data_IF_288193804410
#
_entry.id   IF_288193804410
#
_cell.length_a   1.000
_cell.length_b   1.000
_cell.length_c   1.000
_cell.angle_alpha   90.00
_cell.angle_beta   90.00
_cell.angle_gamma   90.00
#
_symmetry.space_group_name_H-M   'P 1'
#
loop_
_entity.id
_entity.type
_entity.pdbx_description
1 polymer ?
#
# COMPACT_ATOMS: atom_id res chain seq x y z
N UNK A 1 -24.27 -21.76 7.65
CA UNK A 1 -22.78 -20.59 7.37
C UNK A 1 -22.08 -21.75 6.40
N UNK A 2 -22.11 -21.02 4.77
CA UNK A 2 -21.25 -21.99 3.70
C UNK A 2 -20.79 -20.80 3.30
N UNK A 3 -19.87 -20.87 3.64
CA UNK A 3 -18.29 -20.08 3.01
C UNK A 3 -17.27 -21.02 1.92
N UNK A 4 -17.41 -22.34 2.22
CA UNK A 4 -16.76 -22.56 1.51
C UNK A 4 -16.72 -22.55 -0.21
N UNK A 5 -17.75 -21.88 -0.83
CA UNK A 5 -18.32 -21.66 -2.07
C UNK A 5 -17.05 -21.01 -2.70
N UNK A 6 -17.11 -19.41 -2.46
CA UNK A 6 -16.40 -18.85 -2.14
C UNK A 6 -15.01 -18.69 -2.61
N UNK A 7 -14.77 -19.06 -1.87
CA UNK A 7 -13.23 -19.86 -1.51
C UNK A 7 -12.44 -20.49 -2.46
N UNK A 8 -13.39 -21.81 -2.36
CA UNK A 8 -12.96 -22.63 -3.99
C UNK A 8 -12.54 -22.16 -4.76
N UNK A 9 -13.86 -21.31 -5.34
CA UNK A 9 -13.48 -20.55 -6.73
C UNK A 9 -12.86 -19.72 -6.80
N UNK A 10 -12.33 -19.01 -6.04
CA UNK A 10 -10.87 -18.48 -6.06
C UNK A 10 -10.12 -19.11 -5.94
N UNK A 11 -9.95 -20.46 -5.51
CA UNK A 11 -8.63 -21.24 -5.54
C UNK A 11 -8.64 -21.70 -6.83
N UNK A 12 -9.77 -22.15 -7.27
CA UNK A 12 -9.93 -22.91 -9.17
C UNK A 12 -9.15 -21.81 -9.92
N UNK A 13 -9.87 -20.46 -9.71
CA UNK A 13 -8.97 -19.42 -10.61
C UNK A 13 -7.61 -19.24 -10.52
N UNK A 14 -6.79 -19.23 -9.22
CA UNK A 14 -5.96 -19.08 -9.50
C UNK A 14 -4.82 -19.85 -9.90
N UNK A 15 -6.04 -21.38 -9.82
CA UNK A 15 -4.94 -22.51 -10.76
C UNK A 15 -4.88 -22.16 -12.14
N UNK A 16 -6.00 -21.89 -12.93
CA UNK A 16 -6.26 -21.31 -13.93
C UNK A 16 -5.71 -20.13 -14.80
N UNK A 17 -4.99 -19.26 -13.65
CA UNK A 17 -4.43 -18.34 -14.10
C UNK A 17 -3.05 -18.81 -14.61
N UNK A 18 -2.84 -19.49 -13.27
CA UNK A 18 -1.24 -20.17 -13.17
C UNK A 18 -1.03 -20.34 -13.87
N UNK A 19 -1.97 -21.72 -14.77
CA UNK A 19 -1.72 -22.59 -16.42
C UNK A 19 -1.55 -21.67 -17.26
N UNK A 20 -2.53 -20.60 -17.52
CA UNK A 20 -2.65 -19.46 -18.75
C UNK A 20 -0.85 -18.55 -18.59
N UNK A 21 -0.70 -18.19 -17.44
CA UNK A 21 0.96 -17.71 -17.14
C UNK A 21 1.49 -18.39 -17.81
N UNK A 22 1.21 -19.50 -17.12
CA UNK A 22 2.86 -20.83 -17.15
C UNK A 22 3.00 -20.72 -19.09
N UNK A 23 1.97 -20.96 -19.75
CA UNK A 23 1.70 -20.95 -21.29
C UNK A 23 2.16 -19.65 -21.76
N UNK A 24 1.81 -18.83 -21.62
CA UNK A 24 2.37 -17.26 -21.94
C UNK A 24 3.43 -17.37 -21.51
N UNK A 25 4.08 -17.66 -20.13
CA UNK A 25 6.22 -17.24 -20.59
C UNK A 25 6.67 -18.80 -21.48
N UNK A 26 6.09 -20.06 -21.50
CA UNK A 26 6.35 -21.12 -22.42
C UNK A 26 6.34 -20.66 -24.02
N UNK A 27 5.32 -19.75 -24.42
CA UNK A 27 5.37 -19.13 -25.89
C UNK A 27 6.13 -17.79 -26.04
N UNK A 28 6.47 -17.27 -25.08
CA UNK A 28 7.34 -15.96 -24.56
C UNK A 28 9.07 -16.70 -24.76
N UNK A 29 9.01 -17.64 -23.80
CA UNK A 29 10.51 -18.06 -24.19
C UNK A 29 11.00 -18.90 -25.84
N UNK A 30 9.56 -19.26 -26.29
CA UNK A 30 9.81 -19.91 -27.42
C UNK A 30 10.14 -18.65 -28.64
N UNK A 31 9.10 -17.71 -28.64
CA UNK A 31 9.29 -16.54 -29.67
C UNK A 31 10.24 -15.47 -29.14
N UNK A 32 11.83 -16.20 -27.99
CA UNK A 32 12.59 -14.84 -27.42
C UNK A 32 14.18 -15.13 -28.00
N UNK A 33 14.10 -16.90 -28.52
CA UNK A 33 14.71 -17.99 -29.00
C UNK A 33 14.97 -18.11 -30.46
N UNK A 34 13.94 -17.26 -30.94
CA UNK A 34 13.34 -17.45 -32.45
C UNK A 34 13.49 -16.36 -33.79
N UNK A 35 13.14 -15.14 -32.82
CA UNK A 35 13.21 -13.63 -33.35
C UNK A 35 14.09 -13.23 -34.17
N UNK A 36 14.55 -13.78 -34.49
CA UNK A 36 15.66 -14.00 -35.86
C UNK A 36 14.92 -13.44 -37.21
N UNK A 37 13.92 -13.73 -37.22
CA UNK A 37 13.31 -13.25 -38.67
C UNK A 37 12.97 -11.96 -39.30
N UNK A 38 14.12 -11.46 -39.14
CA UNK A 38 13.92 -9.90 -40.66
C UNK A 38 14.02 -11.14 -41.67
N UNK A 39 12.49 -10.69 -41.90
CA UNK A 39 12.30 -11.32 -43.22
C UNK A 39 12.41 -10.26 -44.66
N UNK A 40 14.38 -9.83 -44.88
CA UNK A 40 14.25 -9.69 -45.73
C UNK A 40 13.96 -9.80 -47.47
N UNK A 41 12.71 -9.50 -47.63
CA UNK A 41 12.06 -10.14 -48.53
C UNK A 41 12.44 -9.45 -50.44
N UNK A 42 13.55 -8.39 -49.73
CA UNK A 42 13.57 -7.71 -50.91
C UNK A 42 15.02 -8.18 -51.74
N UNK A 43 15.67 -9.01 -51.06
CA UNK A 43 17.28 -9.19 -51.49
C UNK A 43 16.83 -11.09 -52.50
N UNK A 44 15.45 -11.41 -52.08
CA UNK A 44 15.55 -12.95 -52.92
C UNK A 44 15.30 -13.27 -54.08
N UNK A 45 14.97 -11.39 -54.69
CA UNK A 45 14.59 -11.91 -56.03
C UNK A 45 15.82 -11.69 -57.35
N UNK A 46 16.57 -10.95 -56.57
CA UNK A 46 17.80 -11.19 -57.48
C UNK A 46 18.75 -13.13 -57.43
N UNK A 47 18.80 -13.36 -58.91
CA UNK A 47 18.86 -15.05 -58.90
C UNK A 47 18.81 -15.98 -58.04
N UNK A 48 17.25 -16.29 -58.19
CA UNK A 48 16.90 -17.84 -57.78
C UNK A 48 17.68 -18.92 -58.92
N UNK A 49 18.85 -19.58 -58.83
CA UNK A 49 18.93 -20.92 -59.43
C UNK A 49 18.36 -21.98 -59.08
N UNK A 50 18.57 -23.04 -59.27
CA UNK A 50 17.53 -24.53 -59.23
C UNK A 50 18.16 -25.01 -57.81
N UNK A 51 19.60 -24.53 -57.68
CA UNK A 51 20.05 -25.17 -56.14
C UNK A 51 19.60 -24.33 -54.84
N UNK A 52 19.39 -23.06 -55.22
CA UNK A 52 18.85 -22.14 -54.04
C UNK A 52 17.42 -22.07 -54.13
N UNK A 53 16.39 -22.96 -54.81
CA UNK A 53 14.78 -23.40 -54.83
C UNK A 53 14.52 -24.23 -53.71
N UNK A 54 15.52 -25.11 -53.32
CA UNK A 54 14.57 -26.30 -52.15
C UNK A 54 15.43 -25.58 -51.26
N UNK A 55 16.30 -24.81 -50.67
CA UNK A 55 16.31 -24.61 -49.65
C UNK A 55 15.26 -23.04 -49.27
N UNK A 56 14.83 -22.59 -50.07
CA UNK A 56 13.73 -21.22 -49.97
C UNK A 56 12.70 -22.14 -49.66
N UNK A 57 12.23 -23.36 -50.39
CA UNK A 57 11.21 -24.01 -50.43
C UNK A 57 10.92 -24.31 -48.97
N UNK A 58 12.16 -25.07 -48.30
CA UNK A 58 12.00 -25.80 -46.93
C UNK A 58 12.56 -24.71 -45.90
N UNK A 59 12.61 -23.18 -46.30
CA UNK A 59 12.37 -22.46 -44.94
C UNK A 59 11.05 -21.76 -45.60
N UNK A 60 10.08 -21.86 -46.27
CA UNK A 60 9.20 -21.25 -46.30
C UNK A 60 7.54 -22.59 -46.02
N UNK A 61 8.37 -23.77 -45.79
CA UNK A 61 7.28 -24.76 -45.37
C UNK A 61 7.50 -24.91 -43.75
N UNK A 62 8.51 -24.45 -43.07
CA UNK A 62 9.27 -24.23 -41.88
C UNK A 62 8.34 -22.99 -41.35
N UNK A 63 8.17 -21.87 -41.89
CA UNK A 63 7.81 -20.76 -41.57
C UNK A 63 6.15 -20.76 -41.56
N UNK A 64 5.11 -21.73 -42.47
CA UNK A 64 4.03 -22.11 -42.35
C UNK A 64 3.79 -23.16 -41.20
N UNK A 65 4.64 -24.15 -41.01
CA UNK A 65 4.57 -24.73 -39.46
C UNK A 65 4.70 -23.71 -38.26
N UNK A 66 5.47 -23.23 -38.26
CA UNK A 66 5.49 -22.25 -37.03
C UNK A 66 4.19 -21.28 -37.38
N UNK A 67 3.85 -20.90 -38.30
CA UNK A 67 2.50 -19.93 -38.30
C UNK A 67 1.18 -20.53 -37.93
N UNK A 68 1.24 -21.89 -38.23
CA UNK A 68 -0.22 -23.15 -38.24
C UNK A 68 0.09 -22.93 -36.27
N UNK A 69 1.34 -23.03 -35.37
CA UNK A 69 1.57 -23.33 -34.38
C UNK A 69 1.38 -22.02 -33.40
N UNK A 70 1.49 -21.06 -33.71
CA UNK A 70 1.25 -19.49 -33.78
C UNK A 70 -0.44 -19.72 -33.30
N UNK A 71 -0.88 -20.22 -34.40
CA UNK A 71 -2.52 -19.97 -34.94
C UNK A 71 -3.16 -20.81 -33.64
N UNK A 72 -2.78 -21.73 -33.41
CA UNK A 72 -3.01 -22.47 -32.47
C UNK A 72 -2.93 -22.27 -31.08
N UNK A 73 -1.61 -21.84 -30.58
CA UNK A 73 -1.72 -20.71 -29.34
C UNK A 73 -2.49 -19.88 -29.34
N UNK A 74 -2.75 -18.84 -30.44
CA UNK A 74 -3.99 -17.72 -30.40
C UNK A 74 -5.38 -18.33 -29.57
N UNK A 75 -5.53 -19.48 -30.54
CA UNK A 75 -6.80 -20.16 -30.11
C UNK A 75 -6.72 -20.71 -28.78
N UNK A 76 -5.98 -21.39 -28.36
CA UNK A 76 -6.14 -21.60 -26.98
C UNK A 76 -6.04 -20.54 -25.73
N UNK A 77 -5.50 -19.73 -26.21
CA UNK A 77 -5.78 -18.14 -25.14
C UNK A 77 -6.97 -17.87 -25.80
N UNK A 78 -7.62 -17.61 -26.91
CA UNK A 78 -8.91 -16.97 -26.50
C UNK A 78 -10.31 -17.80 -26.28
N UNK A 79 -9.68 -19.33 -26.06
CA UNK A 79 -10.83 -19.83 -25.21
C UNK A 79 -10.78 -19.68 -23.83
N UNK A 80 -9.06 -19.94 -23.33
CA UNK A 80 -9.26 -19.49 -22.02
C UNK A 80 -9.58 -17.69 -20.96
N UNK A 81 -9.11 -17.46 -22.42
CA UNK A 81 -9.94 -15.76 -22.12
C UNK A 81 -11.55 -16.12 -21.99
N UNK A 82 -12.67 -16.70 -22.56
CA UNK A 82 -13.61 -16.63 -22.63
C UNK A 82 -14.37 -17.52 -21.56
N UNK A 83 -13.47 -18.78 -20.85
CA UNK A 83 -13.51 -19.35 -19.65
C UNK A 83 -13.45 -18.18 -18.56
N UNK A 84 -12.52 -17.41 -18.50
CA UNK A 84 -12.11 -16.25 -17.54
C UNK A 84 -13.48 -15.37 -17.41
N UNK A 85 -14.45 -14.71 -18.70
CA UNK A 85 -15.01 -14.15 -18.99
C UNK A 85 -16.68 -15.25 -17.78
N UNK A 86 -16.82 -16.07 -17.93
CA UNK A 86 -17.68 -16.88 -17.48
C UNK A 86 -17.16 -17.04 -16.04
N UNK A 87 -16.59 -17.26 -15.58
CA UNK A 87 -16.07 -16.73 -14.17
C UNK A 87 -16.52 -15.85 -13.26
N UNK A 88 -15.89 -14.76 -14.06
CA UNK A 88 -16.50 -13.26 -13.99
C UNK A 88 -18.11 -13.22 -13.37
N UNK A 89 -18.29 -13.60 -14.37
CA UNK A 89 -20.29 -13.67 -14.51
C UNK A 89 -20.53 -13.72 -13.36
N UNK A 90 -20.17 -15.33 -12.82
CA UNK A 90 -20.98 -16.23 -12.12
C UNK A 90 -20.03 -15.48 -10.06
N UNK A 91 -19.02 -14.78 -10.52
CA UNK A 91 -18.91 -14.52 -9.18
C UNK A 91 -19.55 -12.77 -9.19
N UNK A 92 -19.85 -12.21 -9.85
CA UNK A 92 -20.38 -11.11 -9.58
C UNK A 92 -22.18 -11.16 -9.66
N UNK A 93 -22.35 -12.50 -9.53
CA UNK A 93 -24.09 -12.95 -9.43
C UNK A 93 -23.88 -13.20 -7.70
N UNK A 94 -22.58 -14.27 -7.61
CA UNK A 94 -22.44 -14.35 -6.06
C UNK A 94 -22.30 -12.88 -5.31
N UNK A 95 -21.52 -12.28 -5.72
CA UNK A 95 -21.74 -10.79 -4.73
C UNK A 95 -22.90 -10.07 -4.49
N UNK A 96 -23.73 -10.24 -5.46
CA UNK A 96 -24.96 -9.59 -5.89
C UNK A 96 -25.41 -10.04 -4.76
N UNK A 97 -25.63 -11.62 -4.51
CA UNK A 97 -26.43 -12.15 -3.53
C UNK A 97 -25.98 -11.73 -2.08
N UNK A 98 -24.42 -11.58 -2.16
CA UNK A 98 -24.24 -11.44 -0.45
C UNK A 98 -24.04 -9.78 -0.35
N UNK A 99 -24.28 -8.85 -1.21
CA UNK A 99 -24.67 -7.57 -1.11
C UNK A 99 -26.12 -7.58 -0.46
N UNK A 100 -27.46 -8.60 -1.24
CA UNK A 100 -28.63 -8.53 -0.98
C UNK A 100 -28.81 -8.50 0.48
N UNK A 101 -27.81 -10.13 1.00
CA UNK A 101 -27.80 -10.80 2.38
C UNK A 101 -27.48 -9.61 3.30
N UNK A 102 -26.14 -8.22 3.26
CA UNK A 102 -26.01 -7.56 4.01
C UNK A 102 -26.57 -6.19 3.87
N UNK A 103 -27.13 -6.12 2.96
CA UNK A 103 -28.12 -5.04 2.83
C UNK A 103 -29.59 -5.57 3.74
N UNK A 104 -30.11 -6.45 3.74
CA UNK A 104 -31.32 -7.12 4.84
C UNK A 104 -30.83 -6.97 6.51
N UNK A 105 -28.98 -7.39 6.24
CA UNK A 105 -29.04 -6.91 7.85
C UNK A 105 -28.80 -5.46 8.60
N UNK A 106 -28.33 -5.00 7.51
CA UNK A 106 -28.39 -3.30 7.73
C UNK A 106 -29.81 -3.10 7.98
N UNK A 107 -30.65 -3.08 7.89
CA UNK A 107 -32.22 -2.94 7.88
C UNK A 107 -32.67 -3.63 9.48
N UNK A 108 -32.02 -4.47 9.26
CA UNK A 108 -32.60 -5.61 11.17
C UNK A 108 -31.51 -4.30 12.24
N UNK A 109 -30.30 -4.24 11.77
CA UNK A 109 -29.30 -3.26 12.68
C UNK A 109 -30.44 -1.47 12.81
N UNK A 110 -30.67 -0.77 12.03
CA UNK A 110 -31.26 0.00 12.03
C UNK A 110 -32.56 -0.10 12.78
N UNK A 111 -33.94 -1.29 12.77
CA UNK A 111 -34.63 -1.70 13.15
C UNK A 111 -34.10 -1.79 14.81
N UNK A 112 -33.06 -2.58 14.87
CA UNK A 112 -32.79 -2.58 16.66
C UNK A 112 -31.98 -1.13 17.46
N UNK A 113 -31.21 -0.25 16.58
CA UNK A 113 -31.05 1.30 17.20
C UNK A 113 -32.60 1.80 17.50
N UNK A 114 -33.50 1.84 16.54
CA UNK A 114 -35.13 2.52 16.88
C UNK A 114 -35.59 2.23 18.56
N UNK A 115 -35.20 0.39 18.19
CA UNK A 115 -35.96 0.22 19.43
C UNK A 115 -35.15 0.64 20.55
N UNK A 116 -34.10 0.74 20.78
CA UNK A 116 -32.67 0.99 21.34
C UNK A 116 -32.89 2.09 22.05
N UNK A 117 -33.05 3.54 21.44
CA UNK A 117 -33.30 4.51 21.50
C UNK A 117 -34.99 5.11 21.69
N UNK A 118 -35.95 4.34 22.12
CA UNK A 118 -37.39 4.27 22.45
C UNK A 118 -36.99 4.19 23.89
N UNK A 119 -36.40 2.60 24.46
CA UNK A 119 -36.01 2.35 25.81
C UNK A 119 -35.07 3.35 26.21
N UNK A 120 -34.52 4.09 25.58
CA UNK A 120 -33.45 4.78 26.77
C UNK A 120 -34.32 6.04 26.52
N UNK A 121 -35.49 6.78 25.58
CA UNK A 121 -35.68 7.94 26.46
C UNK A 121 -37.36 7.54 27.33
N UNK A 122 -37.42 5.85 27.47
CA UNK A 122 -38.28 5.44 28.51
C UNK A 122 -37.68 5.16 29.68
N UNK A 123 -36.41 5.57 29.61
CA UNK A 123 -35.62 5.00 31.38
C UNK A 123 -35.31 6.98 31.37
N UNK A 124 -35.26 7.98 30.80
CA UNK A 124 -34.97 9.01 31.29
C UNK A 124 -36.48 10.06 31.24
N UNK A 125 -36.98 9.48 31.29
CA UNK A 125 -38.15 10.20 32.39
C UNK A 125 -38.07 10.81 33.77
N UNK A 126 -38.21 12.26 33.43
CA UNK A 126 -37.92 13.17 35.20
C UNK A 126 -38.62 12.39 36.20
N UNK A 127 -38.39 11.86 37.21
CA UNK A 127 -39.06 11.60 38.20
C UNK A 127 -39.01 13.21 38.91
N UNK A 128 -40.33 13.95 39.08
CA UNK A 128 -40.44 14.84 40.29
C UNK A 128 -40.06 14.45 41.39
N UNK A 129 -38.77 14.71 42.37
CA UNK A 129 -38.51 15.18 43.39
C UNK A 129 -37.28 15.93 43.91
N UNK A 130 -37.90 17.22 44.21
CA UNK A 130 -37.07 18.04 44.95
C UNK A 130 -36.95 17.71 46.04
N UNK A 131 -35.33 18.38 46.09
CA UNK A 131 -35.11 18.68 47.58
C UNK A 131 -33.74 19.79 46.91
N UNK A 132 -34.01 20.28 47.78
CA UNK A 132 -33.53 21.81 47.78
C UNK A 132 -32.74 22.06 49.25
N UNK A 133 -31.45 22.24 49.10
CA UNK A 133 -30.79 23.17 50.08
C UNK A 133 -29.27 23.69 49.82
N UNK A 134 -29.24 25.05 49.77
CA UNK A 134 -28.05 25.61 49.94
C UNK A 134 -26.94 25.76 50.67
N UNK A 135 -25.64 26.10 50.48
CA UNK A 135 -24.58 26.65 51.68
C UNK A 135 -23.44 26.72 50.37
N UNK A 136 -22.55 27.75 50.19
CA UNK A 136 -21.63 28.64 51.28
C UNK A 136 -20.88 27.74 51.17
N UNK A 137 -19.14 27.79 51.14
CA UNK A 137 -18.31 29.14 50.67
C UNK A 137 -17.09 28.67 51.22
N UNK A 138 -16.27 29.15 50.17
CA UNK A 138 -14.90 29.64 50.77
C UNK A 138 -13.45 28.47 49.86
N UNK A 139 -12.79 28.97 48.76
CA UNK A 139 -11.35 29.33 48.86
C UNK A 139 -10.48 28.73 50.04
N UNK A 140 -9.77 27.83 49.54
CA UNK A 140 -8.14 28.17 49.09
C UNK A 140 -7.36 27.26 48.83
N UNK A 141 -6.40 27.44 47.63
CA UNK A 141 -5.00 26.92 47.51
C UNK A 141 -4.52 27.37 45.90
N UNK A 142 -3.89 28.67 45.93
CA UNK A 142 -2.85 29.11 44.98
C UNK A 142 -1.66 28.53 46.20
N UNK A 143 -0.76 27.65 44.85
CA UNK A 143 0.40 27.67 44.33
C UNK A 143 1.30 26.26 43.85
N UNK A 144 1.46 26.17 42.63
CA UNK A 144 1.96 25.43 41.97
C UNK A 144 1.95 26.13 40.69
N UNK A 145 3.66 25.82 40.40
CA UNK A 145 4.97 26.71 39.59
C UNK A 145 4.05 26.45 37.87
N UNK A 146 3.79 27.33 37.45
CA UNK A 146 3.81 28.31 35.92
C UNK A 146 5.45 26.82 35.04
N UNK A 147 4.76 26.37 34.74
CA UNK A 147 5.43 26.35 32.57
C UNK A 147 3.94 24.91 32.29
N UNK A 148 2.79 25.31 32.28
CA UNK A 148 1.79 24.91 31.92
C UNK A 148 0.70 25.76 31.03
N UNK A 149 0.66 26.55 29.80
CA UNK A 149 -0.35 27.09 29.10
C UNK A 149 0.81 27.92 27.98
N UNK A 150 0.95 26.86 26.43
CA UNK A 150 0.01 27.35 25.43
C UNK A 150 -0.05 26.30 24.79
N UNK A 151 -0.71 25.01 25.04
CA UNK A 151 -1.32 24.34 23.77
C UNK A 151 -2.62 24.16 23.88
N UNK A 152 -3.56 25.06 23.50
CA UNK A 152 -4.93 25.05 23.37
C UNK A 152 -5.19 23.70 22.44
N UNK A 153 -5.65 22.62 22.87
CA UNK A 153 -6.85 21.71 21.79
C UNK A 153 -6.16 21.39 20.01
N UNK A 154 -4.95 20.71 20.65
CA UNK A 154 -4.37 19.73 19.45
C UNK A 154 -5.19 18.88 19.45
N UNK A 155 -6.25 18.30 18.97
CA UNK A 155 -6.78 16.52 19.04
C UNK A 155 -5.32 16.19 18.81
N UNK A 156 -4.69 15.05 19.71
CA UNK A 156 -4.06 14.13 20.08
C UNK A 156 -4.33 13.39 18.63
N UNK A 157 -3.09 12.49 17.44
CA UNK A 157 -2.90 11.73 16.91
C UNK A 157 -3.54 10.29 17.68
N UNK A 158 -4.18 9.38 17.65
CA UNK A 158 -5.18 8.25 18.43
C UNK A 158 -4.91 7.34 17.73
N UNK A 159 -4.67 6.19 18.23
CA UNK A 159 -4.99 4.92 17.68
C UNK A 159 -6.23 4.78 16.74
N UNK A 160 -6.22 4.57 15.34
CA UNK A 160 -7.31 3.73 14.27
C UNK A 160 -8.45 2.36 15.48
N UNK A 161 -7.67 1.95 16.02
CA UNK A 161 -8.80 0.73 17.35
C UNK A 161 -8.64 0.99 18.44
N UNK A 162 -8.89 2.44 18.66
CA UNK A 162 -9.03 2.93 19.86
C UNK A 162 -8.13 2.84 21.25
N UNK A 163 -7.49 1.78 21.01
CA UNK A 163 -6.28 1.78 22.12
C UNK A 163 -5.09 2.70 22.33
N UNK A 164 -5.09 3.06 23.72
CA UNK A 164 -4.47 3.98 24.30
C UNK A 164 -2.49 3.43 24.39
N UNK A 165 -1.46 4.43 23.69
CA UNK A 165 -0.17 3.85 23.70
C UNK A 165 -0.15 4.27 25.68
N UNK A 166 0.27 3.24 26.24
CA UNK A 166 0.54 3.10 27.46
C UNK A 166 2.14 2.89 27.63
N UNK A 167 2.95 4.07 28.69
CA UNK A 167 4.35 3.62 29.34
C UNK A 167 5.24 3.47 27.79
N UNK A 168 5.22 4.64 27.16
CA UNK A 168 6.47 5.03 25.69
C UNK A 168 7.79 5.79 26.83
N UNK A 169 8.90 4.58 26.55
CA UNK A 169 9.82 5.39 26.46
C UNK A 169 10.22 6.47 25.79
N UNK A 170 9.73 6.28 24.64
CA UNK A 170 9.94 7.18 23.60
C UNK A 170 8.83 7.85 23.27
N UNK A 171 7.72 8.58 24.20
CA UNK A 171 6.67 9.56 23.95
C UNK A 171 7.16 10.62 23.07
N UNK A 172 8.22 11.21 22.65
CA UNK A 172 9.31 11.91 22.06
C UNK A 172 8.65 11.79 20.51
N UNK A 173 8.62 10.53 20.39
CA UNK A 173 8.20 10.67 18.62
C UNK A 173 7.24 10.94 18.46
N UNK A 174 5.95 10.36 19.30
CA UNK A 174 4.43 10.38 18.84
C UNK A 174 4.14 11.93 19.15
N UNK A 175 4.80 12.83 20.27
CA UNK A 175 4.67 14.09 20.29
C UNK A 175 5.34 14.98 19.50
N UNK A 176 6.48 14.51 18.32
CA UNK A 176 6.81 15.21 17.58
C UNK A 176 5.54 15.01 16.60
N UNK A 177 5.09 13.64 16.05
CA UNK A 177 4.32 13.47 14.91
C UNK A 177 2.86 14.54 15.25
N UNK A 178 2.25 14.62 16.55
CA UNK A 178 1.03 15.34 17.48
C UNK A 178 1.52 17.11 16.90
N UNK A 179 2.86 17.29 17.32
CA UNK A 179 2.93 18.63 17.01
C UNK A 179 2.96 19.18 15.58
N UNK A 180 3.16 18.05 14.84
CA UNK A 180 3.36 18.43 13.11
C UNK A 180 2.27 18.23 12.42
N UNK A 181 1.10 17.35 13.47
CA UNK A 181 0.14 16.94 13.03
C UNK A 181 -0.61 18.13 11.30
N UNK A 182 -0.79 19.53 12.10
CA UNK A 182 -1.58 20.22 11.25
C UNK A 182 -0.56 20.09 9.62
N UNK A 183 0.64 20.36 9.55
CA UNK A 183 1.31 20.25 8.13
C UNK A 183 0.95 18.97 7.66
N UNK A 184 1.09 17.53 8.28
CA UNK A 184 1.05 16.15 7.92
C UNK A 184 -0.28 16.47 7.34
N UNK A 185 -1.19 16.72 8.08
CA UNK A 185 -2.91 17.14 7.21
C UNK A 185 -3.65 17.67 5.92
N UNK A 186 -1.95 18.87 5.96
CA UNK A 186 -2.18 20.17 5.06
C UNK A 186 -1.36 19.27 3.97
N UNK A 187 -0.49 18.00 3.89
CA UNK A 187 0.66 18.03 2.64
C UNK A 187 -0.60 16.96 2.04
N UNK A 188 -1.74 16.49 2.46
CA UNK A 188 -2.72 15.50 2.10
C UNK A 188 -3.80 16.10 1.46
N UNK A 189 -4.44 17.29 1.65
CA UNK A 189 -5.25 17.84 2.09
C UNK A 189 -6.53 16.90 3.07
N UNK A 190 -6.08 16.20 4.11
CA UNK A 190 -6.68 15.44 5.47
C UNK A 190 -7.67 16.16 6.01
N UNK A 191 -8.39 15.53 6.85
CA UNK A 191 -9.65 15.95 7.86
C UNK A 191 -8.86 15.31 8.95
N UNK A 192 -8.76 14.17 9.51
CA UNK A 192 -8.25 13.47 10.34
C UNK A 192 -6.61 12.46 9.60
N UNK A 193 -6.00 12.24 11.14
CA UNK A 193 -4.93 11.56 11.32
C UNK A 193 -4.80 10.55 12.94
N UNK A 194 -4.91 9.33 11.97
CA UNK A 194 -4.70 8.57 13.55
C UNK A 194 -3.54 7.47 13.07
N UNK A 195 -2.97 6.56 14.06
CA UNK A 195 -2.30 5.73 14.24
C UNK A 195 -2.86 3.77 13.82
N UNK A 196 -2.12 3.71 12.39
CA UNK A 196 -2.75 2.58 12.43
C UNK A 196 -1.87 1.04 12.49
N UNK A 197 -0.11 1.67 12.94
CA UNK A 197 0.49 0.62 13.14
C UNK A 197 1.53 1.50 13.47
N UNK A 198 2.18 0.62 14.73
CA UNK A 198 3.82 1.10 15.66
C UNK A 198 4.10 -0.25 15.85
N UNK A 199 5.55 -0.41 15.40
CA UNK A 199 6.28 -1.46 15.78
C UNK A 199 6.68 -1.36 17.26
N UNK A 200 6.50 -0.51 17.87
CA UNK A 200 7.02 -1.00 19.53
C UNK A 200 5.35 -1.27 19.94
N UNK A 201 4.43 -1.55 19.32
CA UNK A 201 3.32 -1.90 19.86
C UNK A 201 2.61 -3.08 18.79
N UNK A 202 2.41 -3.41 17.71
CA UNK A 202 1.92 -4.02 17.00
C UNK A 202 3.20 -5.01 16.84
N UNK A 203 4.14 -5.03 16.93
CA UNK A 203 5.44 -5.87 16.40
C UNK A 203 5.92 -5.28 15.21
N UNK A 204 7.35 -6.30 15.01
CA UNK A 204 7.80 -5.88 14.19
C UNK A 204 8.56 -6.76 12.90
N UNK A 205 7.61 -7.54 12.95
CA UNK A 205 7.71 -8.99 11.75
C UNK A 205 7.30 -8.22 10.97
N UNK A 206 7.42 -9.05 9.52
CA UNK A 206 6.95 -8.09 8.24
C UNK A 206 5.43 -8.74 7.92
N UNK A 207 5.46 -10.00 8.58
CA UNK A 207 3.82 -10.14 8.97
C UNK A 207 2.82 -9.54 9.40
N UNK A 208 3.66 -8.88 10.64
CA UNK A 208 2.80 -8.07 11.53
C UNK A 208 2.56 -6.81 10.49
N UNK A 209 3.68 -6.35 10.22
CA UNK A 209 3.67 -4.80 9.16
C UNK A 209 2.76 -5.21 7.88
N UNK A 210 2.74 -5.63 7.58
CA UNK A 210 1.81 -5.98 6.36
C UNK A 210 0.13 -6.48 6.60
N UNK A 211 0.09 -6.90 7.83
CA UNK A 211 -1.54 -6.91 8.08
C UNK A 211 -2.38 -5.24 8.15
N UNK A 212 -1.18 -4.49 8.49
CA UNK A 212 -1.89 -2.90 8.64
C UNK A 212 -1.41 -2.14 7.23
N UNK A 213 -0.78 -2.58 6.23
CA UNK A 213 -0.84 -1.48 5.00
C UNK A 213 -0.87 -2.53 4.29
N UNK A 214 -1.29 -3.48 4.08
CA UNK A 214 -1.55 -4.54 2.55
C UNK A 214 -3.39 -3.95 2.54
N UNK A 215 -3.90 -3.33 1.23
CA UNK A 215 -5.24 -3.01 1.11
C UNK A 215 -5.87 -1.74 1.50
N UNK A 216 -4.71 -1.10 2.03
CA UNK A 216 -5.06 0.04 2.59
C UNK A 216 -4.34 1.40 1.68
N UNK A 217 -4.94 2.57 1.16
CA UNK A 217 -4.30 4.00 0.82
C UNK A 217 -4.50 4.64 1.64
N UNK A 218 -3.81 5.80 1.23
CA UNK A 218 -3.99 7.01 1.66
C UNK A 218 -3.00 7.14 3.47
N UNK A 219 -1.46 6.47 3.33
CA UNK A 219 -0.97 6.21 4.56
C UNK A 219 0.29 6.91 4.51
N UNK A 220 0.70 7.53 5.70
CA UNK A 220 1.99 7.97 5.91
C UNK A 220 2.71 7.12 6.35
N UNK A 221 3.76 6.23 6.19
CA UNK A 221 4.50 5.36 6.53
C UNK A 221 5.96 6.04 6.92
N UNK A 222 6.14 6.24 8.14
CA UNK A 222 6.97 7.27 9.48
C UNK A 222 7.95 6.38 9.26
N UNK A 223 9.13 6.71 9.38
CA UNK A 223 10.20 5.97 9.93
C UNK A 223 11.00 6.85 11.10
N UNK A 224 11.53 6.67 11.82
CA UNK A 224 12.42 7.01 13.17
C UNK A 224 13.65 6.22 13.20
N UNK A 225 14.82 6.52 12.68
CA UNK A 225 16.27 6.14 12.48
C UNK A 225 16.96 6.31 14.05
N UNK A 226 18.09 5.40 14.20
CA UNK A 226 18.96 5.43 14.93
C UNK A 226 19.69 7.21 15.25
N UNK A 227 19.68 8.09 14.42
CA UNK A 227 20.68 9.42 14.45
C UNK A 227 19.46 10.60 14.07
N UNK A 228 18.36 10.34 15.32
CA UNK A 228 17.23 11.34 15.09
C UNK A 228 16.76 12.09 14.05
N UNK A 229 17.16 10.90 12.96
CA UNK A 229 15.99 11.37 11.77
C UNK A 229 15.03 10.87 11.47
N UNK A 230 13.82 11.91 11.01
CA UNK A 230 12.29 11.41 10.87
C UNK A 230 12.22 11.42 9.66
N UNK A 231 11.47 10.68 8.83
CA UNK A 231 11.44 10.44 7.39
C UNK A 231 10.43 9.52 6.83
N UNK A 232 10.09 9.81 5.82
CA UNK A 232 9.10 8.55 4.95
C UNK A 232 8.59 8.76 3.83
N UNK A 233 7.66 8.02 3.45
CA UNK A 233 6.53 8.41 2.02
C UNK A 233 5.11 8.46 2.64
N UNK A 234 4.54 9.04 1.77
CA UNK A 234 2.98 9.20 1.79
C UNK A 234 2.60 8.00 0.78
N UNK A 235 1.87 7.06 0.85
CA UNK A 235 1.77 6.41 -0.24
C UNK A 235 -0.10 6.35 -0.17
N UNK A 236 -0.42 7.23 -1.29
CA UNK A 236 -1.74 7.62 -1.58
C UNK A 236 -2.35 6.17 -2.35
N UNK A 237 -2.06 5.00 -3.19
CA UNK A 237 -2.78 3.92 -3.90
C UNK A 237 -2.60 2.72 -2.31
N UNK A 238 -3.48 2.29 -2.89
CA UNK A 238 -3.50 0.77 -1.75
C UNK A 238 -2.55 -0.19 -2.59
N UNK A 239 -2.15 -0.99 -1.94
CA UNK A 239 -1.55 -2.07 -2.06
C UNK A 239 -1.68 -3.23 -2.14
N UNK A 240 -2.52 -3.64 -2.91
CA UNK A 240 -3.83 -4.81 -2.89
C UNK A 240 -2.54 -6.46 -2.91
N UNK A 241 -1.35 -6.53 -4.37
CA UNK A 241 -0.23 -7.47 -4.90
C UNK A 241 1.22 -7.12 -3.95
N UNK A 242 1.98 -8.14 -3.24
CA UNK A 242 2.99 -8.22 -2.69
C UNK A 242 3.98 -8.42 -3.80
N UNK A 243 5.56 -8.15 -3.60
CA UNK A 243 6.74 -8.64 -3.98
C UNK A 243 6.30 -8.37 -5.46
N UNK A 244 5.47 -7.15 -6.22
CA UNK A 244 5.04 -6.57 -7.15
C UNK A 244 5.15 -4.32 -7.23
N UNK A 245 5.61 -4.35 -7.80
CA UNK A 245 5.61 -2.93 -8.01
C UNK A 245 3.97 -2.29 -8.51
N UNK A 246 3.52 -1.04 -7.72
CA UNK A 246 2.60 -0.69 -7.93
C UNK A 246 2.84 0.83 -8.20
N UNK A 247 2.38 1.52 -9.16
CA UNK A 247 2.40 2.27 -9.33
C UNK A 247 1.78 3.69 -8.38
N UNK A 248 2.27 4.36 -7.68
CA UNK A 248 1.89 5.67 -7.28
C UNK A 248 1.96 7.09 -7.79
N UNK A 249 0.79 7.45 -8.17
CA UNK A 249 1.14 8.73 -8.97
C UNK A 249 0.88 10.01 -7.98
N UNK A 250 0.19 9.78 -6.63
CA UNK A 250 -0.13 10.95 -5.50
C UNK A 250 0.79 11.25 -4.78
N UNK A 251 1.39 9.79 -4.29
CA UNK A 251 2.45 9.41 -3.22
C UNK A 251 3.29 10.71 -3.61
N UNK A 252 4.20 10.58 -2.63
CA UNK A 252 5.49 11.22 -2.13
C UNK A 252 5.89 11.19 -1.17
N UNK A 253 7.64 11.79 -0.97
CA UNK A 253 8.60 11.54 -0.38
C UNK A 253 8.30 12.81 0.90
N UNK A 254 8.92 12.30 2.25
CA UNK A 254 8.90 13.76 3.02
C UNK A 254 10.07 13.49 4.07
N UNK A 255 10.37 14.53 4.76
CA UNK A 255 11.29 14.59 6.09
C UNK A 255 10.77 15.89 7.14
N UNK A 256 10.58 15.33 8.31
CA UNK A 256 9.86 15.89 9.52
C UNK A 256 11.20 16.18 10.80
N UNK A 257 12.68 15.75 10.57
CA UNK A 257 13.00 16.08 11.04
C UNK A 257 14.50 15.38 10.71
N UNK A 258 15.89 15.89 10.90
CA UNK A 258 17.47 15.79 10.73
C UNK A 258 18.08 16.00 11.73
N UNK A 259 19.02 15.26 12.15
CA UNK A 259 19.86 14.91 12.95
C UNK A 259 19.26 16.04 14.73
N UNK A 260 18.02 15.10 14.71
CA UNK A 260 17.43 15.63 16.15
C UNK A 260 16.79 17.34 15.71
N UNK A 261 17.05 17.67 14.79
CA UNK A 261 16.37 19.36 14.35
C UNK A 261 15.35 19.07 13.61
N UNK A 262 14.23 19.67 13.97
CA UNK A 262 12.59 20.10 12.92
C UNK A 262 12.99 20.10 11.63
N UNK A 263 12.62 19.91 10.52
CA UNK A 263 13.26 19.83 9.21
C UNK A 263 11.92 19.27 8.58
N UNK A 264 10.75 20.36 8.09
CA UNK A 264 9.36 19.82 7.56
C UNK A 264 10.05 19.89 6.18
N UNK A 265 10.03 19.22 5.29
CA UNK A 265 9.89 19.09 4.18
C UNK A 265 8.87 17.66 3.30
N UNK A 266 8.30 18.33 2.30
CA UNK A 266 7.40 17.46 1.63
C UNK A 266 8.44 17.45 -0.04
N UNK A 267 8.52 16.33 -0.61
CA UNK A 267 9.20 15.91 -1.59
C UNK A 267 7.61 15.08 -2.76
N UNK A 268 7.22 15.93 -3.48
CA UNK A 268 6.59 15.45 -4.92
C UNK A 268 7.91 14.86 -5.71
N UNK A 269 7.32 13.77 -6.22
CA UNK A 269 8.01 13.38 -7.57
C UNK A 269 7.57 14.18 -8.86
N UNK A 270 8.74 14.31 -9.35
CA UNK A 270 9.00 14.36 -10.98
C UNK A 270 7.81 14.14 -11.82
N UNK A 271 7.27 14.76 -12.53
CA UNK A 271 6.38 14.43 -13.57
C UNK A 271 6.51 13.69 -15.01
N UNK A 272 7.75 13.33 -15.02
CA UNK A 272 8.30 12.77 -16.23
C UNK A 272 9.07 11.13 -15.26
N UNK A 273 8.87 11.03 -14.45
CA UNK A 273 9.17 9.65 -13.34
C UNK A 273 7.96 9.15 -12.85
N UNK A 274 8.20 7.75 -13.43
CA UNK A 274 7.03 6.67 -12.62
C UNK A 274 7.93 6.30 -11.88
N UNK A 275 7.59 6.10 -10.45
CA UNK A 275 7.59 5.81 -9.13
C UNK A 275 7.27 4.59 -8.76
N UNK A 276 7.31 3.56 -8.09
CA UNK A 276 6.67 2.79 -7.55
C UNK A 276 6.39 2.34 -6.65
N UNK A 277 5.57 1.85 -5.47
CA UNK A 277 5.99 1.07 -4.48
C UNK A 277 6.09 -0.38 -4.27
N UNK A 278 7.07 -1.43 -3.57
CA UNK A 278 6.94 -2.71 -3.71
C UNK A 278 6.55 -3.28 -2.53
N UNK A 279 5.71 -3.46 -1.89
CA UNK A 279 6.05 -4.05 -0.46
C UNK A 279 5.69 -6.11 -0.76
N UNK A 280 7.38 -6.25 0.01
CA UNK A 280 7.60 -7.80 0.50
C UNK A 280 6.83 -8.59 1.05
N UNK A 281 6.78 -9.85 0.82
CA UNK A 281 6.49 -10.89 2.07
C UNK A 281 7.48 -11.68 2.38
N UNK A 282 7.64 -12.64 2.86
CA UNK A 282 8.52 -13.38 3.73
C UNK A 282 9.53 -14.49 3.46
N UNK A 283 8.65 -14.98 1.88
CA UNK A 283 8.79 -15.94 1.17
C UNK A 283 9.53 -15.37 -0.06
N UNK A 284 10.56 -14.28 -0.46
CA UNK A 284 11.29 -13.83 -1.25
C UNK A 284 12.88 -13.68 -0.67
N UNK A 285 13.31 -13.54 -1.60
CA UNK A 285 14.72 -13.47 -1.20
C UNK A 285 15.45 -12.41 -0.81
N UNK A 286 14.47 -11.69 0.01
CA UNK A 286 14.78 -10.99 0.75
C UNK A 286 14.05 -10.41 1.58
N UNK A 287 14.33 -11.27 2.76
CA UNK A 287 13.32 -11.59 4.01
C UNK A 287 13.28 -10.81 4.70
N UNK A 288 14.46 -9.33 4.98
CA UNK A 288 14.76 -8.36 5.96
C UNK A 288 13.73 -7.33 5.36
N UNK A 289 13.42 -7.14 3.74
CA UNK A 289 13.12 -5.87 3.13
C UNK A 289 11.34 -5.99 3.75
N UNK A 290 10.90 -4.76 4.07
CA UNK A 290 9.32 -4.40 4.27
C UNK A 290 8.86 -3.63 3.10
N UNK A 291 9.33 -2.64 2.46
CA UNK A 291 9.01 -1.84 1.74
C UNK A 291 9.96 -1.30 0.34
N UNK A 292 9.84 -0.87 -0.37
CA UNK A 292 10.82 -0.30 -1.50
C UNK A 292 9.91 0.72 -2.34
N UNK A 293 10.50 2.04 -2.22
CA UNK A 293 9.70 2.94 -2.23
C UNK A 293 10.55 4.02 -4.14
N UNK A 294 10.75 3.87 -4.92
CA UNK A 294 11.24 4.43 -6.20
C UNK A 294 10.91 3.96 -7.90
N UNK A 295 11.84 4.00 -8.93
CA UNK A 295 11.76 4.14 -10.04
C UNK A 295 12.12 2.39 -10.36
N UNK A 296 13.69 2.05 -10.06
CA UNK A 296 14.51 1.00 -9.52
C UNK A 296 14.93 1.11 -8.62
N UNK A 297 15.66 0.00 -8.33
CA UNK A 297 16.89 -0.17 -7.05
C UNK A 297 17.56 0.27 -7.20
N UNK A 298 17.93 0.91 -8.28
CA UNK A 298 19.34 2.39 -7.96
C UNK A 298 19.09 3.96 -7.80
N UNK A 299 16.91 3.78 -8.05
CA UNK A 299 16.57 5.14 -7.48
C UNK A 299 15.31 5.08 -6.64
N UNK A 300 15.61 4.84 -5.15
CA UNK A 300 14.57 5.12 -4.33
C UNK A 300 15.01 4.70 -2.59
N UNK A 301 13.94 4.47 -2.02
CA UNK A 301 13.84 4.12 -0.48
C UNK A 301 14.20 2.42 -0.51
N UNK A 302 14.99 1.81 0.28
CA UNK A 302 14.77 0.25 0.35
C UNK A 302 14.52 0.50 2.08
N UNK A 303 13.16 -0.33 2.64
CA UNK A 303 12.74 0.12 4.15
C UNK A 303 13.20 -1.23 4.55
N UNK A 304 14.28 -1.29 5.75
CA UNK A 304 14.08 -2.95 5.86
C UNK A 304 13.64 -3.19 7.51
N UNK A 305 13.37 -4.42 8.05
CA UNK A 305 12.75 -4.55 9.39
C UNK A 305 13.50 -3.58 10.46
N UNK A 306 12.51 -2.84 11.52
CA UNK A 306 13.14 -2.28 12.45
C UNK A 306 14.34 -3.19 13.15
N UNK A 307 15.11 -2.17 13.96
CA UNK A 307 16.75 -2.98 14.46
C UNK A 307 18.20 -3.71 13.01
N UNK A 308 17.12 -3.79 12.01
CA UNK A 308 18.20 -4.29 10.92
C UNK A 308 19.01 -3.10 10.18
N UNK A 309 19.67 -3.20 10.23
CA UNK A 309 20.96 -2.40 9.40
C UNK A 309 20.58 -2.06 7.79
N UNK A 310 21.03 -1.20 7.35
CA UNK A 310 21.51 -1.14 5.59
C UNK A 310 19.81 -0.76 4.97
N UNK A 311 19.28 -0.28 5.96
CA UNK A 311 17.73 0.57 5.35
C UNK A 311 18.58 1.17 4.16
N UNK A 312 18.61 1.66 3.43
CA UNK A 312 18.90 2.31 2.20
C UNK A 312 18.24 3.89 1.30
N UNK A 313 18.69 4.60 1.03
CA UNK A 313 18.22 5.69 0.33
C UNK A 313 19.47 5.92 -1.19
N UNK A 314 18.90 5.40 -2.24
CA UNK A 314 19.81 5.61 -3.53
C UNK A 314 18.97 6.49 -4.14
N UNK A 315 19.91 7.55 -4.48
CA UNK A 315 19.59 8.76 -5.51
C UNK A 315 18.03 8.71 -6.03
N UNK A 316 17.97 9.28 -4.96
CA UNK A 316 16.29 9.24 -4.88
C UNK A 316 16.21 10.89 -5.10
N UNK A 317 16.99 11.84 -4.81
CA UNK A 317 16.59 12.72 -6.08
C UNK A 317 16.50 12.62 -7.12
N UNK A 318 16.56 11.65 -8.15
CA UNK A 318 16.32 11.50 -9.32
C UNK A 318 15.02 11.32 -9.65
N UNK A 319 14.11 10.90 -8.73
CA UNK A 319 12.50 10.81 -8.72
C UNK A 319 12.09 12.06 -8.29
N UNK A 320 12.33 12.37 -7.40
CA UNK A 320 11.89 13.63 -7.06
C UNK A 320 12.39 14.80 -6.30
N UNK A 321 13.61 15.40 -7.37
CA UNK A 321 14.27 16.48 -7.06
C UNK A 321 14.64 16.87 -8.77
N UNK A 322 14.57 18.20 -9.23
CA UNK A 322 15.34 18.58 -10.46
C UNK A 322 16.65 18.95 -9.84
N UNK A 323 17.14 19.13 -9.07
CA UNK A 323 18.76 19.17 -8.38
C UNK A 323 19.51 18.04 -7.59
N UNK A 324 20.46 18.09 -7.47
CA UNK A 324 20.96 16.80 -6.97
C UNK A 324 21.18 17.41 -5.55
N UNK A 325 20.70 18.60 -4.91
CA UNK A 325 20.78 18.77 -3.64
C UNK A 325 19.72 18.12 -2.58
N UNK A 326 19.12 17.34 -3.04
CA UNK A 326 17.92 16.66 -2.31
C UNK A 326 18.82 15.69 -1.55
N UNK A 327 19.51 15.84 -0.43
CA UNK A 327 20.15 14.79 0.49
C UNK A 327 18.60 14.69 1.57
N UNK A 328 18.00 13.81 1.07
CA UNK A 328 16.92 12.90 2.52
C UNK A 328 17.40 12.52 3.61
N UNK A 329 19.06 12.39 3.63
CA UNK A 329 19.66 11.91 4.87
C UNK A 329 21.09 11.98 4.73
N UNK A 330 21.72 12.72 5.78
CA UNK A 330 23.31 12.84 4.78
C UNK A 330 23.98 11.45 4.84
N UNK A 331 23.41 10.23 5.45
CA UNK A 331 23.67 8.73 5.43
C UNK A 331 22.72 8.15 4.33
N UNK A 332 23.72 7.48 3.49
CA UNK A 332 23.21 6.92 2.14
C UNK A 332 22.27 5.11 2.52
N UNK A 333 22.68 5.24 4.17
CA UNK A 333 22.31 4.13 4.79
C UNK A 333 21.75 4.65 6.36
N UNK A 334 20.68 3.44 7.01
CA UNK A 334 20.10 3.79 8.26
C UNK A 334 19.75 2.38 8.72
N UNK A 335 19.39 2.86 10.32
CA UNK A 335 18.63 1.38 10.86
C UNK A 335 17.91 2.27 11.28
N UNK A 336 16.30 2.01 11.25
CA UNK A 336 15.10 1.87 11.84
C UNK A 336 15.11 1.62 12.94
N UNK A 337 14.59 2.24 14.20
CA UNK A 337 14.39 2.34 15.51
C UNK A 337 12.92 1.91 15.51
N UNK A 338 12.08 2.71 15.31
CA UNK A 338 10.84 2.64 15.33
C UNK A 338 10.02 2.78 13.62
N UNK A 339 8.81 2.61 13.27
CA UNK A 339 8.12 2.79 12.08
C UNK A 339 6.38 2.78 12.73
N UNK A 340 5.76 3.53 12.23
CA UNK A 340 4.64 3.95 12.32
C UNK A 340 3.93 4.14 10.58
N UNK A 341 2.53 3.87 11.42
CA UNK A 341 1.73 3.96 9.73
C UNK A 341 0.99 4.72 10.36
N UNK A 342 0.66 6.32 9.35
CA UNK A 342 -0.74 7.01 10.31
C UNK A 342 -1.40 6.96 8.89
N UNK A 343 -2.95 6.38 8.96
CA UNK A 343 -4.21 6.25 8.47
C UNK A 343 -4.89 8.29 8.23
N UNK A 344 -4.90 8.19 6.62
CA UNK A 344 -5.41 9.77 6.73
C UNK A 344 -6.98 9.51 6.45
N UNK A 345 -8.00 10.49 7.23
CA UNK A 345 -9.50 10.40 6.53
C UNK A 345 -9.60 11.77 5.89
N UNK A 346 -10.17 11.76 4.95
CA UNK A 346 -10.56 12.86 3.80
C UNK A 346 -11.94 13.50 4.12
#
# INVERSE_FOLDING_TARGET
MELPSIVDNLKFMIIQFNEIKSSLISLHKQNVFDNNISFDFLHLTKKISDENFYEIREEFDNAAINFDQYRNSIFIIEKHITDCFYAIEDIQKEIEIENNKLTEIGEKLDQYEEILNKKYKELNKPSELQIITNSSSQSINSHQKKITKTIKNQQKIIRSDGNQIMNDKDKEDIELLNTNKKVLLQWCNGKSLSIRYDSKYDGESQKDFIKYIKGYGNIYLILFDQNMNVFGCFIHSPILITNKPVVDIFGFIFEIAKEGTIHLKKCNKRKDVISSITLFEDNCNQANSLLYIGKDQSTGMLILKPFIQNGMIKQIYKSYSTSNSLVFNSIQRFETRRIVLLEIDF
#
